data_IF_127838693034
#
_entry.id   IF_127838693034
#
_cell.length_a   1.000
_cell.length_b   1.000
_cell.length_c   1.000
_cell.angle_alpha   90.00
_cell.angle_beta   90.00
_cell.angle_gamma   90.00
#
_symmetry.space_group_name_H-M   'P 1'
#
loop_
_entity.id
_entity.type
_entity.pdbx_description
1 polymer ?
#
# COMPACT_ATOMS: atom_id res chain seq x y z
N UNK A 1 -4.78 37.80 -7.94
CA UNK A 1 -4.59 36.78 -7.90
C UNK A 1 -3.00 35.76 -7.70
N UNK A 2 -2.32 35.26 -7.21
CA UNK A 2 -1.25 34.86 -6.36
C UNK A 2 -0.06 34.45 -7.29
N UNK A 3 -0.72 33.51 -8.38
CA UNK A 3 0.55 33.37 -9.80
C UNK A 3 0.71 34.41 -10.46
N UNK A 4 -0.44 35.49 -10.58
CA UNK A 4 -0.01 36.43 -11.61
C UNK A 4 0.69 37.77 -10.45
N UNK A 5 1.05 37.70 -9.72
CA UNK A 5 1.61 38.28 -8.49
C UNK A 5 3.14 37.85 -8.74
N UNK A 6 3.02 36.52 -8.16
CA UNK A 6 4.26 36.03 -8.00
C UNK A 6 4.99 36.27 -9.51
N UNK A 7 4.51 35.66 -10.66
CA UNK A 7 4.81 35.92 -11.96
C UNK A 7 5.31 37.44 -12.38
N UNK A 8 4.51 38.49 -11.85
CA UNK A 8 4.84 39.78 -12.08
C UNK A 8 6.33 40.35 -11.32
N UNK A 9 6.48 40.22 -9.83
CA UNK A 9 7.58 40.04 -9.02
C UNK A 9 8.73 39.28 -9.59
N UNK A 10 8.54 38.32 -9.97
CA UNK A 10 9.48 37.38 -10.32
C UNK A 10 10.18 38.25 -11.81
N UNK A 11 9.86 38.87 -12.78
CA UNK A 11 10.18 40.08 -13.55
C UNK A 11 11.44 40.83 -12.55
N UNK A 12 11.70 41.29 -11.83
CA UNK A 12 12.36 42.10 -11.34
C UNK A 12 13.00 41.49 -9.88
N UNK A 13 12.87 40.58 -9.66
CA UNK A 13 13.21 39.52 -8.33
C UNK A 13 13.34 38.25 -8.89
N UNK A 14 14.53 38.01 -9.60
CA UNK A 14 14.30 36.26 -10.50
C UNK A 14 15.12 35.54 -9.21
N UNK A 15 14.92 35.93 -8.25
CA UNK A 15 15.44 34.68 -7.19
C UNK A 15 14.22 34.85 -6.02
N UNK A 16 13.42 35.13 -6.25
CA UNK A 16 12.08 35.53 -5.44
C UNK A 16 11.70 34.27 -4.81
N UNK A 17 11.44 33.38 -5.75
CA UNK A 17 11.37 31.86 -5.80
C UNK A 17 11.75 31.06 -4.08
N UNK A 18 13.10 31.48 -3.66
CA UNK A 18 14.24 31.20 -2.77
C UNK A 18 13.75 31.30 -1.86
N UNK A 19 13.13 33.22 -1.36
CA UNK A 19 12.78 33.81 -0.27
C UNK A 19 11.81 32.69 0.57
N UNK A 20 11.67 31.44 0.83
CA UNK A 20 10.95 31.38 1.74
C UNK A 20 9.71 31.46 2.62
N UNK A 21 10.14 32.82 3.43
CA UNK A 21 9.57 33.26 4.25
C UNK A 21 8.87 34.61 3.39
N UNK A 22 8.64 34.74 2.34
CA UNK A 22 7.90 35.57 1.59
C UNK A 22 6.92 35.48 1.44
N UNK A 23 5.47 36.25 1.83
CA UNK A 23 4.01 35.53 1.96
C UNK A 23 3.23 34.95 0.85
N UNK A 24 3.97 35.27 0.00
CA UNK A 24 3.06 34.93 -1.51
C UNK A 24 3.44 33.58 -1.77
N UNK A 25 5.28 33.91 -1.95
CA UNK A 25 6.00 32.21 -2.15
C UNK A 25 5.76 31.17 -1.06
N UNK A 26 5.51 31.04 0.35
CA UNK A 26 5.30 30.62 1.25
C UNK A 26 3.35 29.66 0.87
N UNK A 27 2.43 30.82 0.80
CA UNK A 27 1.56 30.64 -0.34
C UNK A 27 1.17 29.20 -1.13
N UNK A 28 1.82 29.95 -2.09
CA UNK A 28 2.04 29.25 -3.62
C UNK A 28 2.87 27.90 -3.08
N UNK A 29 3.75 27.40 -2.20
CA UNK A 29 4.57 26.18 -1.77
C UNK A 29 3.46 25.49 -1.23
N UNK A 30 2.87 26.62 -0.53
CA UNK A 30 1.77 25.44 0.38
C UNK A 30 0.73 24.72 -0.53
N UNK A 31 0.38 25.72 -1.35
CA UNK A 31 -1.04 25.28 -2.33
C UNK A 31 -0.04 24.16 -3.44
N UNK A 32 0.76 24.33 -3.91
CA UNK A 32 1.95 23.07 -4.56
C UNK A 32 1.80 22.19 -3.77
N UNK A 33 2.09 21.85 -1.85
CA UNK A 33 2.31 20.78 -1.49
C UNK A 33 0.81 20.15 -1.22
N UNK A 34 -0.58 20.93 -1.54
CA UNK A 34 -1.95 20.05 -1.35
C UNK A 34 -1.93 19.46 -2.66
N UNK A 35 -1.87 19.80 -3.51
CA UNK A 35 -1.81 19.40 -5.20
C UNK A 35 -1.07 18.21 -4.48
N UNK A 36 -0.04 18.30 -4.66
CA UNK A 36 1.03 17.14 -4.53
C UNK A 36 0.41 16.16 -3.66
N UNK A 37 -0.27 16.14 -2.14
CA UNK A 37 -0.94 14.96 -1.36
C UNK A 37 -2.22 14.42 -2.26
N UNK A 38 -2.80 15.64 -2.59
CA UNK A 38 -4.28 14.70 -3.51
C UNK A 38 -3.60 14.14 -5.15
N UNK A 39 -2.67 14.41 -5.50
CA UNK A 39 -2.18 13.42 -6.59
C UNK A 39 -1.44 12.50 -5.92
N UNK A 40 -0.88 12.46 -4.77
CA UNK A 40 -0.74 10.95 -3.50
C UNK A 40 -2.02 10.42 -3.71
N UNK A 41 -2.78 10.71 -2.59
CA UNK A 41 -4.07 10.26 -2.28
C UNK A 41 -4.76 9.49 -3.72
N UNK A 42 -4.54 9.71 -4.74
CA UNK A 42 -5.67 9.69 -6.08
C UNK A 42 -4.99 8.30 -6.42
N UNK A 43 -3.36 8.22 -6.42
CA UNK A 43 -2.70 6.89 -6.60
C UNK A 43 -2.91 5.64 -5.86
N UNK A 44 -2.97 6.54 -4.38
CA UNK A 44 -3.06 5.37 -3.37
C UNK A 44 -4.80 4.93 -3.36
N UNK A 45 -5.49 5.43 -3.80
CA UNK A 45 -7.27 5.16 -3.20
C UNK A 45 -8.07 4.83 -4.49
N UNK A 46 -7.06 4.94 -5.69
CA UNK A 46 -8.14 4.53 -7.13
C UNK A 46 -8.46 2.96 -6.68
N UNK A 47 -9.78 3.07 -6.97
CA UNK A 47 -9.74 0.85 -7.43
C UNK A 47 -10.99 0.95 -8.40
N UNK A 48 -10.15 0.19 -9.26
CA UNK A 48 -10.85 -0.54 -10.55
C UNK A 48 -11.76 -1.35 -10.07
N UNK A 49 -12.80 -1.21 -11.14
CA UNK A 49 -14.00 -2.24 -10.90
C UNK A 49 -14.16 -3.02 -12.15
N UNK A 50 -13.97 -4.18 -12.48
CA UNK A 50 -14.52 -4.85 -13.76
C UNK A 50 -15.63 -4.68 -14.53
N UNK A 51 -15.57 -4.40 -15.52
CA UNK A 51 -17.05 -4.25 -16.28
C UNK A 51 -16.86 -4.97 -17.66
N UNK A 52 -17.43 -5.81 -18.07
CA UNK A 52 -18.01 -6.64 -19.19
C UNK A 52 -18.61 -5.55 -20.20
N UNK A 53 -17.89 -4.80 -21.19
CA UNK A 53 -17.96 -4.48 -22.93
C UNK A 53 -18.20 -5.08 -23.86
N UNK A 54 -18.66 -4.82 -25.23
CA UNK A 54 -18.72 -5.25 -26.40
C UNK A 54 -17.19 -5.59 -26.83
N UNK A 55 -16.18 -5.01 -26.57
CA UNK A 55 -15.20 -5.48 -26.45
C UNK A 55 -13.83 -6.16 -25.68
N UNK A 56 -15.06 -6.70 -24.68
CA UNK A 56 -14.73 -7.53 -23.39
C UNK A 56 -14.25 -6.96 -21.66
N UNK A 57 -13.24 -7.39 -21.30
CA UNK A 57 -13.48 -7.00 -20.03
C UNK A 57 -12.17 -5.43 -19.77
N UNK A 58 -13.01 -4.49 -19.06
CA UNK A 58 -12.54 -3.02 -18.96
C UNK A 58 -12.70 -2.55 -17.51
N UNK A 59 -12.05 -1.90 -16.94
CA UNK A 59 -12.19 -1.30 -15.59
C UNK A 59 -12.56 -0.03 -15.37
N UNK A 60 -13.24 0.11 -14.77
CA UNK A 60 -13.38 1.36 -14.27
C UNK A 60 -13.47 1.89 -12.71
N UNK A 61 -13.01 3.01 -12.37
CA UNK A 61 -12.96 3.82 -11.32
C UNK A 61 -13.67 4.90 -11.04
N UNK A 62 -14.30 5.27 -9.65
CA UNK A 62 -14.47 6.00 -9.66
C UNK A 62 -13.94 7.24 -8.45
N UNK A 63 -13.46 8.51 -8.40
CA UNK A 63 -12.43 8.99 -7.58
C UNK A 63 -13.10 10.51 -7.50
N UNK A 64 -12.94 11.09 -6.18
CA UNK A 64 -13.55 12.54 -5.91
C UNK A 64 -11.95 12.90 -5.44
N UNK A 65 -10.94 13.73 -6.26
CA UNK A 65 -9.55 14.31 -5.91
C UNK A 65 -9.94 15.52 -5.09
N UNK A 66 -9.45 15.86 -4.22
CA UNK A 66 -9.54 17.50 -3.62
C UNK A 66 -8.67 18.61 -4.38
N UNK A 67 -8.36 17.81 -5.19
CA UNK A 67 -7.78 19.58 -6.32
C UNK A 67 -8.22 18.52 -7.83
N UNK A 68 -8.12 19.48 -8.65
CA UNK A 68 -7.76 19.10 -10.52
C UNK A 68 -6.51 18.28 -10.19
N UNK A 69 -6.10 17.16 -10.16
CA UNK A 69 -4.99 16.15 -10.34
C UNK A 69 -4.85 15.28 -11.34
N UNK A 70 -6.72 15.23 -11.64
CA UNK A 70 -6.46 13.93 -12.75
C UNK A 70 -5.53 13.88 -13.92
N UNK A 71 -5.28 14.64 -14.94
CA UNK A 71 -4.34 14.75 -15.96
C UNK A 71 -2.87 14.34 -15.46
N UNK A 72 -2.74 15.36 -14.27
CA UNK A 72 -1.19 14.90 -13.61
C UNK A 72 -0.99 13.50 -13.35
N UNK A 73 -2.39 12.82 -12.53
CA UNK A 73 -2.35 11.60 -12.46
C UNK A 73 -2.31 10.24 -13.27
N UNK A 74 -3.14 10.56 -14.18
CA UNK A 74 -2.91 9.63 -15.33
C UNK A 74 -2.17 9.15 -16.11
N UNK A 75 -0.97 9.15 -16.37
CA UNK A 75 -0.34 8.96 -16.82
C UNK A 75 0.64 7.76 -16.25
N UNK A 76 0.52 8.38 -14.69
CA UNK A 76 0.84 6.96 -13.20
C UNK A 76 0.33 5.58 -13.85
N UNK A 77 -1.36 6.09 -13.79
CA UNK A 77 -2.12 4.80 -14.27
C UNK A 77 -1.72 4.30 -15.52
N UNK A 78 -1.61 4.93 -16.48
CA UNK A 78 -1.03 4.56 -18.47
C UNK A 78 0.26 3.63 -17.95
N UNK A 79 1.31 4.31 -17.16
CA UNK A 79 2.65 3.04 -16.92
C UNK A 79 2.59 2.21 -16.33
N UNK A 80 1.47 2.14 -14.80
CA UNK A 80 1.33 0.97 -14.03
C UNK A 80 0.16 0.01 -14.52
N UNK A 81 -0.79 0.50 -15.29
CA UNK A 81 -2.07 -0.96 -16.06
C UNK A 81 -1.72 -0.66 -17.56
N UNK A 82 -0.68 -0.85 -18.03
CA UNK A 82 -0.48 -0.67 -19.60
C UNK A 82 -1.27 -1.21 -20.63
N UNK A 83 -1.63 -2.79 -19.91
CA UNK A 83 -2.44 -3.90 -20.65
C UNK A 83 -3.83 -3.78 -20.51
N UNK A 84 -4.55 -3.34 -19.50
CA UNK A 84 -5.50 -3.24 -18.87
C UNK A 84 -6.48 -2.13 -20.02
N UNK A 85 -7.64 -1.75 -20.31
CA UNK A 85 -8.51 -0.96 -20.79
C UNK A 85 -8.71 -0.32 -19.33
N UNK A 86 -8.42 0.77 -19.13
CA UNK A 86 -9.64 1.44 -17.56
C UNK A 86 -10.18 3.07 -18.12
N UNK A 87 -10.81 3.01 -17.69
CA UNK A 87 -11.19 4.63 -17.70
C UNK A 87 -11.51 4.83 -15.80
N UNK A 88 -11.04 6.37 -15.54
CA UNK A 88 -10.83 6.95 -14.29
C UNK A 88 -12.17 8.08 -14.46
N UNK A 89 -13.39 8.19 -13.63
CA UNK A 89 -14.31 8.60 -13.30
C UNK A 89 -14.07 9.97 -12.22
N UNK A 90 -13.84 11.42 -12.61
CA UNK A 90 -13.95 11.86 -11.40
C UNK A 90 -15.37 13.04 -11.50
N UNK A 91 -15.63 14.66 -10.66
CA UNK A 91 -16.30 15.39 -11.08
C UNK A 91 -15.82 16.23 -11.64
N UNK A 92 -14.64 16.43 -12.15
CA UNK A 92 -13.48 17.51 -12.64
C UNK A 92 -13.24 17.45 -13.65
N UNK A 93 -13.71 16.01 -14.59
CA UNK A 93 -13.42 15.05 -16.21
C UNK A 93 -13.11 13.70 -16.16
N UNK A 94 -13.17 13.50 -16.72
CA UNK A 94 -12.48 11.70 -17.13
C UNK A 94 -11.13 11.43 -17.42
N UNK A 95 -10.36 10.68 -17.48
CA UNK A 95 -9.47 9.65 -18.25
C UNK A 95 -9.83 8.39 -18.57
N UNK A 96 -9.44 8.17 -19.90
CA UNK A 96 -9.47 6.43 -20.28
C UNK A 96 -8.40 6.25 -21.03
N UNK A 97 -7.67 5.00 -21.08
CA UNK A 97 -6.88 4.20 -21.39
C UNK A 97 -7.13 2.98 -22.38
N UNK A 98 -7.19 2.68 -23.37
CA UNK A 98 -7.53 1.73 -24.38
C UNK A 98 -6.08 0.61 -24.51
N UNK A 99 -5.30 0.91 -23.99
CA UNK A 99 -3.75 0.03 -24.63
C UNK A 99 -3.23 0.66 -25.55
N UNK A 100 -3.35 1.65 -25.70
CA UNK A 100 -2.12 2.60 -26.99
C UNK A 100 -2.84 4.42 -26.61
N UNK A 101 -3.41 4.68 -26.23
CA UNK A 101 -3.41 6.17 -26.21
C UNK A 101 -4.69 6.30 -24.83
N UNK A 102 -3.88 7.83 -23.99
CA UNK A 102 -4.68 8.11 -22.91
C UNK A 102 -5.39 9.11 -23.28
N UNK A 103 -6.62 9.41 -23.24
CA UNK A 103 -7.87 10.65 -23.82
C UNK A 103 -8.34 11.31 -22.42
N UNK A 104 -8.63 12.11 -22.36
CA UNK A 104 -9.44 12.78 -21.74
C UNK A 104 -10.90 13.20 -21.99
N UNK A 105 -12.14 13.15 -21.20
CA UNK A 105 -13.39 13.39 -21.53
C UNK A 105 -13.81 14.27 -20.60
N UNK A 106 -15.17 14.56 -20.59
CA UNK A 106 -15.96 15.77 -19.58
C UNK A 106 -16.02 15.23 -18.04
N UNK A 107 -16.67 15.76 -17.02
CA UNK A 107 -16.73 15.58 -15.72
C UNK A 107 -17.91 14.35 -15.60
N UNK A 108 -18.05 13.56 -14.96
CA UNK A 108 -19.04 12.12 -14.50
C UNK A 108 -19.50 12.73 -13.57
N UNK A 109 -20.87 11.90 -13.13
CA UNK A 109 -21.33 12.16 -12.11
C UNK A 109 -21.31 10.53 -11.56
N UNK A 110 -21.47 10.42 -9.94
CA UNK A 110 -21.07 8.67 -8.95
C UNK A 110 -21.88 7.62 -9.84
N UNK A 111 -23.28 8.20 -10.68
CA UNK A 111 -23.82 7.03 -10.66
C UNK A 111 -23.49 6.30 -12.06
N UNK A 112 -22.34 6.73 -12.79
CA UNK A 112 -21.86 6.52 -13.96
C UNK A 112 -21.04 5.50 -13.64
N UNK A 113 -20.62 5.10 -12.74
CA UNK A 113 -19.78 4.47 -12.46
C UNK A 113 -19.61 2.78 -11.95
N UNK A 114 -19.64 1.40 -11.76
CA UNK A 114 -20.30 0.58 -11.30
C UNK A 114 -20.25 0.83 -9.70
N UNK A 115 -20.90 0.29 -8.93
CA UNK A 115 -21.26 0.08 -7.60
C UNK A 115 -20.88 -0.96 -6.94
N UNK A 116 -20.35 -2.20 -7.41
CA UNK A 116 -20.28 -3.48 -7.10
C UNK A 116 -19.29 -4.28 -7.83
N UNK A 117 -18.44 -5.06 -7.27
CA UNK A 117 -17.49 -5.75 -7.94
C UNK A 117 -17.18 -7.09 -7.20
N UNK A 118 -16.58 -8.20 -7.93
CA UNK A 118 -16.58 -9.63 -7.31
C UNK A 118 -15.50 -9.60 -5.92
N UNK A 119 -14.30 -8.69 -6.63
CA UNK A 119 -13.16 -7.88 -6.31
C UNK A 119 -13.06 -7.26 -4.76
N UNK A 120 -14.60 -6.87 -4.23
CA UNK A 120 -15.02 -5.91 -3.12
C UNK A 120 -14.22 -6.93 -1.77
N UNK A 121 -14.76 -8.11 -1.76
CA UNK A 121 -14.46 -9.32 -1.14
C UNK A 121 -13.12 -9.62 -0.70
N UNK A 122 -12.54 -9.60 -1.80
CA UNK A 122 -10.86 -9.44 -1.60
C UNK A 122 -10.51 -8.65 -0.78
N UNK A 123 -10.62 -6.87 -1.48
CA UNK A 123 -9.99 -6.03 -0.57
C UNK A 123 -10.40 -6.24 0.93
N UNK A 124 -11.57 -6.26 1.18
CA UNK A 124 -12.28 -6.58 2.77
C UNK A 124 -11.16 -7.31 3.25
N UNK A 125 -11.11 -8.39 2.33
CA UNK A 125 -10.33 -10.14 3.33
C UNK A 125 -9.22 -9.42 3.23
N UNK A 126 -7.78 -8.73 2.78
CA UNK A 126 -6.90 -8.24 2.59
C UNK A 126 -6.54 -7.24 3.54
N UNK A 127 -7.19 -6.25 3.75
CA UNK A 127 -7.56 -5.24 4.89
C UNK A 127 -7.83 -5.69 5.89
N UNK A 128 -8.36 -6.92 6.73
CA UNK A 128 -8.92 -7.06 7.99
C UNK A 128 -7.19 -7.91 8.21
N UNK A 129 -6.67 -9.01 7.69
CA UNK A 129 -5.61 -9.52 7.25
C UNK A 129 -4.09 -8.61 7.84
N UNK A 130 -4.38 -7.75 7.04
CA UNK A 130 -3.01 -6.78 6.94
C UNK A 130 -3.21 -6.15 8.57
N UNK A 131 -4.29 -5.96 8.67
CA UNK A 131 -4.70 -5.20 10.42
C UNK A 131 -3.81 -5.39 11.39
N UNK A 132 -3.18 -5.18 11.60
CA UNK A 132 -1.99 -5.09 12.95
C UNK A 132 -2.97 -4.18 13.94
N UNK A 133 -3.38 -5.19 15.21
CA UNK A 133 -4.13 -4.16 16.25
C UNK A 133 -2.94 -3.33 17.03
N UNK A 134 -1.93 -4.17 17.09
CA UNK A 134 -0.80 -3.59 18.32
C UNK A 134 0.11 -2.18 17.34
N UNK A 135 -0.10 -1.73 16.30
CA UNK A 135 0.53 -1.16 15.27
C UNK A 135 -0.51 -0.13 15.04
N UNK A 136 -1.45 -0.13 16.03
CA UNK A 136 -2.98 0.84 15.55
C UNK A 136 -2.32 2.81 15.47
N UNK A 137 -2.80 3.52 15.13
CA UNK A 137 -2.33 4.51 15.00
C UNK A 137 -3.23 5.45 14.60
N UNK A 138 -4.28 5.36 14.80
CA UNK A 138 -5.40 6.16 14.77
C UNK A 138 -5.60 7.30 13.55
N UNK A 139 -4.86 8.49 14.71
CA UNK A 139 -4.44 9.53 14.14
C UNK A 139 -3.27 10.02 13.02
N UNK A 140 -2.27 8.87 12.72
CA UNK A 140 -1.20 8.99 11.60
C UNK A 140 -2.32 8.45 10.49
N UNK A 141 -3.79 7.60 10.80
CA UNK A 141 -4.50 6.61 9.79
C UNK A 141 -5.50 7.29 9.20
N UNK A 142 -6.28 8.28 9.96
CA UNK A 142 -6.50 9.49 9.61
C UNK A 142 -5.96 10.56 8.80
N UNK A 143 -4.41 10.64 8.74
CA UNK A 143 -3.84 11.80 8.12
C UNK A 143 -3.58 11.41 6.80
N UNK A 144 -3.42 9.77 6.77
CA UNK A 144 -2.73 8.76 5.74
C UNK A 144 -3.89 9.31 4.79
N UNK A 145 -5.08 8.56 5.54
CA UNK A 145 -6.45 7.94 4.72
C UNK A 145 -7.82 8.77 5.01
N UNK A 146 -7.12 9.73 5.01
CA UNK A 146 -8.32 11.25 5.03
C UNK A 146 -10.44 10.53 4.56
N UNK A 147 -11.45 10.06 6.03
CA UNK A 147 -12.88 10.02 5.97
C UNK A 147 -13.10 10.08 4.79
N UNK A 148 -13.25 11.52 4.06
CA UNK A 148 -13.81 11.81 2.79
C UNK A 148 -13.29 10.85 1.87
N UNK A 149 -12.23 10.35 1.29
CA UNK A 149 -12.40 8.73 0.49
C UNK A 149 -13.19 7.36 1.03
N UNK A 150 -13.65 7.41 2.50
CA UNK A 150 -13.71 6.49 2.82
C UNK A 150 -15.27 5.42 2.10
N UNK A 151 -16.04 6.85 1.58
CA UNK A 151 -17.27 6.09 0.87
C UNK A 151 -17.04 5.28 -0.58
N UNK A 152 -15.58 5.53 -0.73
CA UNK A 152 -15.54 5.22 -2.04
C UNK A 152 -14.02 3.86 -1.89
N UNK A 153 -13.77 3.13 -0.54
CA UNK A 153 -13.10 2.21 -0.13
C UNK A 153 -13.98 1.15 0.12
N UNK A 154 -14.30 0.14 -0.40
CA UNK A 154 -14.66 -1.27 0.33
C UNK A 154 -14.59 -2.04 1.42
N UNK A 155 -13.32 -1.40 1.95
CA UNK A 155 -12.19 -2.25 3.08
C UNK A 155 -12.43 -0.96 4.06
N UNK A 156 -12.80 0.16 3.76
CA UNK A 156 -13.27 1.28 5.26
C UNK A 156 -14.69 0.99 5.63
N UNK A 157 -15.58 0.02 5.28
CA UNK A 157 -16.41 -0.28 6.05
C UNK A 157 -16.29 -1.14 7.53
N UNK A 158 -15.11 -1.71 7.11
CA UNK A 158 -14.28 -2.56 8.41
C UNK A 158 -13.37 -1.77 9.29
N UNK A 159 -12.97 -0.72 9.06
CA UNK A 159 -12.26 0.32 10.31
C UNK A 159 -13.08 -0.01 11.25
N UNK A 160 -14.17 0.54 11.63
CA UNK A 160 -14.78 1.36 13.26
C UNK A 160 -14.66 -0.13 13.79
N UNK A 161 -15.10 -1.45 12.97
CA UNK A 161 -15.06 -2.80 13.74
C UNK A 161 -13.62 -3.29 14.17
N UNK A 162 -12.91 -2.90 13.44
CA UNK A 162 -11.00 -3.41 13.91
C UNK A 162 -10.72 -2.82 14.69
N UNK A 163 -10.79 -1.30 14.59
CA UNK A 163 -10.67 0.02 15.59
C UNK A 163 -11.25 -0.82 17.19
N UNK A 164 -12.31 -1.00 17.13
CA UNK A 164 -12.95 -1.15 18.17
C UNK A 164 -12.36 -2.38 18.91
N UNK A 165 -12.30 -3.80 17.99
CA UNK A 165 -11.66 -5.09 18.43
C UNK A 165 -10.11 -4.91 18.89
N UNK A 166 -9.52 -3.62 18.50
CA UNK A 166 -7.93 -3.75 18.55
C UNK A 166 -7.36 -3.90 19.68
N UNK A 167 -7.85 -3.71 20.76
CA UNK A 167 -7.70 -3.86 22.41
C UNK A 167 -7.55 -5.60 22.93
N UNK A 168 -8.82 -6.14 22.33
CA UNK A 168 -9.19 -7.21 22.50
C UNK A 168 -8.41 -8.41 21.58
N UNK A 169 -7.57 -8.29 20.31
CA UNK A 169 -6.77 -8.85 19.94
C UNK A 169 -5.77 -8.32 19.95
N UNK A 170 -5.52 -7.30 20.56
CA UNK A 170 -4.10 -6.99 21.45
C UNK A 170 -3.70 -7.83 22.56
N UNK A 171 -4.76 -7.80 23.34
CA UNK A 171 -4.69 -8.59 24.70
C UNK A 171 -5.08 -10.11 24.56
N UNK A 172 -4.84 -10.71 23.22
CA UNK A 172 -5.36 -12.09 22.87
C UNK A 172 -4.21 -12.78 22.27
N UNK A 173 -3.29 -11.63 21.65
CA UNK A 173 -1.82 -11.89 20.77
C UNK A 173 -0.71 -11.88 22.08
N UNK A 174 -1.21 -10.89 23.17
CA UNK A 174 0.24 -10.85 24.03
C UNK A 174 -0.69 -11.94 25.29
N UNK A 175 -1.82 -12.41 25.57
CA UNK A 175 -1.90 -13.96 26.18
C UNK A 175 -1.46 -15.13 25.67
N UNK A 176 -1.67 -15.21 24.22
CA UNK A 176 -1.07 -16.15 22.98
C UNK A 176 0.19 -16.77 23.26
N UNK A 177 0.23 -17.90 24.08
CA UNK A 177 1.85 -18.84 24.01
C UNK A 177 2.23 -18.41 23.19
N UNK A 178 3.76 -18.01 23.37
CA UNK A 178 4.89 -18.05 22.25
C UNK A 178 4.46 -18.87 21.62
N UNK A 179 4.50 -19.16 20.17
CA UNK A 179 4.11 -20.19 19.17
C UNK A 179 5.36 -20.73 19.53
N UNK A 180 5.32 -22.15 19.69
CA UNK A 180 6.23 -23.35 19.77
C UNK A 180 7.10 -22.93 18.04
N UNK A 181 8.22 -22.60 17.93
CA UNK A 181 8.33 -22.78 16.83
C UNK A 181 8.92 -23.61 16.10
N UNK A 182 8.25 -24.11 14.79
CA UNK A 182 8.55 -25.68 14.03
C UNK A 182 10.18 -25.84 14.82
N UNK A 183 9.92 -27.26 15.36
CA UNK A 183 11.30 -28.24 15.84
C UNK A 183 12.41 -27.86 14.76
N UNK A 184 12.25 -28.34 13.91
CA UNK A 184 13.33 -27.86 12.89
C UNK A 184 13.74 -26.71 12.97
N UNK A 185 13.18 -25.69 13.25
CA UNK A 185 13.88 -24.06 13.46
C UNK A 185 14.27 -24.01 14.66
N UNK A 186 13.57 -24.84 15.59
CA UNK A 186 14.30 -23.90 17.08
C UNK A 186 15.47 -25.34 17.25
N UNK A 187 15.96 -26.42 16.36
CA UNK A 187 17.04 -26.77 16.55
C UNK A 187 18.01 -25.97 15.70
N UNK A 188 17.83 -24.97 14.67
CA UNK A 188 18.80 -23.93 13.83
C UNK A 188 19.16 -23.04 14.96
N UNK A 189 18.00 -22.23 15.59
CA UNK A 189 17.78 -21.22 15.94
C UNK A 189 18.32 -20.82 17.86
N UNK A 190 18.55 -22.05 17.83
CA UNK A 190 18.67 -22.13 19.78
C UNK A 190 20.10 -21.87 20.41
N UNK A 191 21.11 -21.09 19.84
CA UNK A 191 22.27 -20.71 20.68
C UNK A 191 22.55 -19.29 20.24
N UNK A 192 21.65 -18.55 19.31
CA UNK A 192 22.54 -17.47 19.03
C UNK A 192 21.96 -15.85 19.26
N UNK A 193 20.83 -15.98 19.70
CA UNK A 193 19.98 -15.06 19.92
C UNK A 193 21.08 -13.85 21.08
N UNK A 194 22.62 -14.03 20.89
CA UNK A 194 22.63 -12.63 21.63
C UNK A 194 22.23 -11.21 21.18
N UNK A 195 21.90 -10.61 21.99
CA UNK A 195 21.75 -8.86 21.79
C UNK A 195 23.12 -8.24 21.20
N UNK A 196 22.61 -8.16 19.81
CA UNK A 196 24.23 -7.81 18.77
C UNK A 196 23.42 -6.96 17.97
N UNK A 197 23.81 -5.81 18.02
CA UNK A 197 23.55 -4.87 16.82
C UNK A 197 24.07 -5.24 15.84
N UNK A 198 23.22 -5.55 14.68
CA UNK A 198 23.69 -6.04 12.95
C UNK A 198 24.48 -4.36 12.71
N UNK A 199 25.83 -4.66 12.28
CA UNK A 199 26.23 -3.72 11.48
C UNK A 199 26.05 -3.38 10.06
N UNK A 200 26.27 -1.84 10.22
CA UNK A 200 25.22 -1.16 8.93
C UNK A 200 25.48 -1.95 7.21
N UNK A 201 26.74 -2.51 7.77
CA UNK A 201 27.15 -3.00 6.16
C UNK A 201 27.07 -4.64 6.10
N UNK A 202 26.39 -5.01 7.39
CA UNK A 202 26.53 -6.39 7.03
C UNK A 202 25.75 -7.58 6.19
N UNK A 203 25.74 -8.07 5.35
CA UNK A 203 25.80 -8.88 4.06
C UNK A 203 25.45 -9.81 4.33
N UNK A 204 24.21 -11.05 4.57
CA UNK A 204 24.24 -11.81 5.12
C UNK A 204 24.76 -12.82 3.83
N UNK A 205 25.85 -14.21 4.02
CA UNK A 205 26.40 -15.36 3.23
C UNK A 205 25.11 -16.29 2.68
N UNK A 206 23.99 -16.71 3.54
CA UNK A 206 22.78 -17.67 3.41
C UNK A 206 21.94 -17.01 3.73
N UNK A 207 20.55 -18.14 3.73
CA UNK A 207 19.65 -17.66 3.96
C UNK A 207 19.44 -17.79 5.51
N UNK A 208 19.92 -18.66 6.28
CA UNK A 208 20.17 -19.22 7.80
C UNK A 208 20.62 -17.54 8.45
N UNK A 209 21.44 -17.14 7.34
CA UNK A 209 22.36 -16.13 8.01
C UNK A 209 21.27 -15.24 8.00
N UNK A 210 20.72 -14.97 6.82
CA UNK A 210 19.99 -14.19 6.46
C UNK A 210 18.40 -14.06 7.91
N UNK A 211 18.76 -14.99 8.01
CA UNK A 211 16.52 -15.43 8.58
C UNK A 211 17.56 -14.68 10.28
N UNK A 212 18.75 -15.22 10.98
CA UNK A 212 19.10 -14.61 12.32
C UNK A 212 19.47 -13.06 12.13
N UNK A 213 19.84 -12.77 10.95
CA UNK A 213 20.14 -11.04 11.08
C UNK A 213 18.86 -10.31 11.03
N UNK A 214 17.61 -10.73 10.26
CA UNK A 214 16.45 -10.14 10.08
C UNK A 214 15.65 -9.84 11.70
N UNK A 215 16.33 -11.28 12.42
CA UNK A 215 15.37 -11.55 14.01
C UNK A 215 15.94 -10.04 14.72
N UNK A 216 17.31 -9.92 14.69
CA UNK A 216 18.43 -9.27 15.55
C UNK A 216 18.23 -7.76 14.63
N UNK A 217 17.39 -7.74 13.73
CA UNK A 217 17.29 -6.40 13.39
C UNK A 217 16.88 -5.24 14.07
N UNK A 218 17.52 -4.27 13.95
CA UNK A 218 16.59 -2.56 14.84
C UNK A 218 17.09 -1.61 14.35
N UNK A 219 17.55 -1.51 12.45
CA UNK A 219 17.53 -0.21 11.14
C UNK A 219 16.16 0.55 11.91
N UNK A 220 15.04 -0.03 11.47
CA UNK A 220 13.74 0.76 12.33
C UNK A 220 12.86 0.64 13.15
N UNK A 221 11.83 1.59 13.50
CA UNK A 221 11.17 1.49 14.84
C UNK A 221 9.86 0.26 14.47
N UNK A 222 10.15 -0.39 13.22
CA UNK A 222 9.04 -1.49 13.30
C UNK A 222 9.23 -2.76 14.27
N UNK A 223 10.14 -3.34 14.64
CA UNK A 223 10.67 -4.18 15.55
C UNK A 223 10.05 -4.02 17.15
N UNK A 224 9.95 -3.05 17.00
CA UNK A 224 9.45 -2.37 18.71
C UNK A 224 8.08 -3.23 19.20
N UNK A 225 6.88 -3.43 17.99
CA UNK A 225 5.73 -4.03 18.30
C UNK A 225 5.49 -5.03 17.56
N UNK A 226 6.81 -5.51 17.15
CA UNK A 226 6.35 -6.91 16.78
C UNK A 226 6.74 -7.80 17.24
N UNK A 227 6.05 -9.14 17.02
CA UNK A 227 6.52 -10.59 18.02
C UNK A 227 7.64 -11.06 17.63
N UNK A 228 8.10 -11.34 16.24
CA UNK A 228 9.02 -11.55 16.08
C UNK A 228 9.85 -11.29 14.08
N UNK A 229 10.93 -11.55 13.52
CA UNK A 229 11.22 -11.09 12.52
C UNK A 229 10.74 -12.27 11.05
N UNK A 230 10.12 -11.72 10.47
CA UNK A 230 9.34 -12.39 9.26
C UNK A 230 10.41 -12.42 8.11
N UNK A 231 11.36 -13.67 7.94
CA UNK A 231 11.73 -13.92 6.79
C UNK A 231 11.09 -14.54 5.54
N UNK A 232 11.81 -14.29 4.47
CA UNK A 232 11.59 -14.99 3.41
C UNK A 232 11.76 -16.45 3.33
N UNK A 233 10.78 -17.31 2.95
CA UNK A 233 10.80 -19.17 2.69
C UNK A 233 11.13 -19.37 1.55
N UNK A 234 11.68 -20.34 1.22
CA UNK A 234 11.87 -20.95 -0.43
C UNK A 234 13.44 -21.28 -0.51
N UNK A 235 13.64 -21.52 -1.60
CA UNK A 235 15.04 -21.87 -1.80
C UNK A 235 15.65 -20.74 -2.90
N UNK A 236 16.98 -20.23 -2.78
CA UNK A 236 17.94 -19.53 -3.35
C UNK A 236 18.03 -19.65 -4.78
N UNK A 237 17.94 -20.86 -5.23
CA UNK A 237 17.86 -20.83 -6.63
C UNK A 237 16.25 -21.19 -7.17
N UNK A 238 15.26 -20.05 -6.61
CA UNK A 238 13.96 -20.05 -7.08
C UNK A 238 13.56 -19.24 -8.19
N UNK A 239 12.93 -19.92 -9.44
CA UNK A 239 13.20 -18.42 -10.25
C UNK A 239 11.94 -17.50 -10.31
N UNK A 240 10.73 -17.67 -8.95
CA UNK A 240 10.20 -16.63 -8.72
C UNK A 240 10.55 -16.25 -7.35
N UNK A 241 10.44 -15.07 -6.85
CA UNK A 241 10.29 -14.21 -5.86
C UNK A 241 9.55 -13.55 -5.50
N UNK A 242 8.31 -13.51 -4.74
CA UNK A 242 7.24 -12.80 -4.15
C UNK A 242 7.77 -12.05 -3.12
N UNK A 243 7.55 -10.39 -3.10
CA UNK A 243 7.65 -9.72 -2.34
C UNK A 243 6.80 -9.16 -1.68
N UNK A 244 6.54 -8.91 -0.22
CA UNK A 244 5.01 -8.41 0.63
C UNK A 244 5.93 -7.50 1.04
N UNK A 245 5.17 -6.22 1.07
CA UNK A 245 5.33 -4.86 1.86
C UNK A 245 5.17 -4.73 2.99
N UNK A 246 4.47 -6.02 4.37
CA UNK A 246 4.85 -6.11 5.56
C UNK A 246 3.97 -7.36 5.95
N UNK A 247 4.75 -7.88 7.45
CA UNK A 247 3.89 -9.24 7.20
C UNK A 247 2.82 -8.57 8.28
N UNK A 248 1.33 -9.30 8.43
CA UNK A 248 0.26 -9.05 9.37
C UNK A 248 0.53 -10.08 10.41
N UNK A 249 -0.95 -9.74 11.05
CA UNK A 249 -0.97 -10.68 12.46
C UNK A 249 -0.08 -12.13 12.15
N UNK A 250 -1.26 -12.92 11.43
CA UNK A 250 -0.54 -14.31 11.21
C UNK A 250 0.88 -14.40 11.13
N UNK A 251 1.56 -13.58 10.19
CA UNK A 251 2.75 -14.14 9.61
C UNK A 251 3.88 -12.96 10.91
N UNK A 252 3.51 -12.12 11.56
CA UNK A 252 3.84 -11.63 12.79
C UNK A 252 3.70 -12.72 13.78
N UNK A 253 3.14 -13.88 14.18
CA UNK A 253 2.58 -14.54 15.21
C UNK A 253 3.40 -16.37 14.66
N UNK A 254 3.36 -16.70 13.18
CA UNK A 254 3.51 -17.77 12.63
C UNK A 254 5.12 -17.65 12.13
N UNK A 255 5.87 -16.35 12.18
CA UNK A 255 7.31 -15.95 11.54
C UNK A 255 7.66 -16.61 10.00
N UNK A 256 6.57 -16.92 9.36
CA UNK A 256 6.35 -17.26 8.42
C UNK A 256 5.79 -16.22 6.84
N UNK A 257 6.01 -15.66 6.17
CA UNK A 257 5.68 -15.02 4.83
C UNK A 257 4.30 -15.79 4.37
N UNK A 258 3.17 -15.20 3.90
CA UNK A 258 2.29 -15.38 3.39
C UNK A 258 1.51 -16.64 3.89
N UNK A 259 1.12 -16.42 5.11
CA UNK A 259 0.54 -17.66 6.11
C UNK A 259 -0.98 -17.48 6.22
N UNK A 260 -0.83 -16.03 6.06
CA UNK A 260 -2.77 -15.34 6.57
C UNK A 260 -3.44 -15.85 5.24
N UNK A 261 -4.82 -14.83 5.36
CA UNK A 261 -5.75 -14.27 4.26
C UNK A 261 -5.10 -14.38 2.54
N UNK A 262 -4.29 -12.80 2.94
CA UNK A 262 -3.33 -12.82 1.78
C UNK A 262 -2.93 -13.31 1.22
N UNK A 263 -1.86 -14.39 2.07
CA UNK A 263 -1.28 -15.76 1.52
C UNK A 263 -2.47 -17.08 1.12
N UNK A 264 -3.53 -16.83 1.26
CA UNK A 264 -4.57 -17.78 0.60
C UNK A 264 -4.92 -17.50 -0.67
N UNK A 265 -4.91 -16.51 -0.79
CA UNK A 265 -5.34 -15.80 -2.42
C UNK A 265 -4.03 -15.93 -3.09
N UNK A 266 -3.01 -15.64 -2.26
CA UNK A 266 -1.52 -15.71 -3.24
C UNK A 266 -1.50 -17.30 -3.91
N UNK A 267 -1.75 -18.36 -2.72
CA UNK A 267 -1.95 -19.83 -3.49
C UNK A 267 -2.67 -20.07 -4.41
N UNK A 268 -3.64 -19.99 -4.01
CA UNK A 268 -5.01 -20.78 -5.54
C UNK A 268 -4.81 -19.41 -6.43
N UNK A 269 -3.81 -18.27 -6.58
CA UNK A 269 -3.40 -17.87 -8.14
C UNK A 269 -2.58 -18.61 -8.47
N UNK A 270 -1.62 -19.08 -7.20
CA UNK A 270 -0.57 -19.69 -8.42
C UNK A 270 -0.46 -21.40 -8.50
N UNK A 271 -1.67 -21.74 -7.86
CA UNK A 271 -2.61 -23.16 -8.54
C UNK A 271 -3.15 -22.85 -9.29
N UNK A 272 -3.71 -21.64 -9.53
CA UNK A 272 -4.83 -21.40 -10.93
C UNK A 272 -3.51 -21.26 -11.96
N UNK A 273 -2.24 -20.54 -12.35
CA UNK A 273 -1.73 -20.68 -13.66
C UNK A 273 -0.85 -21.60 -13.60
N UNK A 274 -0.63 -22.96 -12.25
CA UNK A 274 0.02 -24.10 -12.39
C UNK A 274 1.84 -23.79 -12.04
N UNK A 275 1.78 -22.86 -10.78
CA UNK A 275 2.81 -22.51 -10.51
C UNK A 275 2.80 -23.29 -8.78
N UNK A 276 4.21 -24.04 -8.27
CA UNK A 276 3.93 -24.70 -7.60
C UNK A 276 4.72 -23.70 -6.46
N UNK A 277 4.12 -23.21 -5.55
CA UNK A 277 4.47 -22.35 -3.89
C UNK A 277 5.67 -22.71 -3.82
N UNK A 278 5.81 -24.27 -3.97
CA UNK A 278 7.48 -24.43 -3.47
C UNK A 278 8.62 -24.13 -4.49
N UNK A 279 8.31 -23.63 -5.48
CA UNK A 279 9.02 -22.87 -6.60
C UNK A 279 9.63 -21.58 -6.30
N UNK A 280 8.92 -21.09 -5.56
CA UNK A 280 9.00 -19.38 -5.41
C UNK A 280 9.31 -19.07 -3.88
N UNK A 281 10.54 -18.04 -4.12
CA UNK A 281 10.81 -17.73 -2.86
C UNK A 281 10.41 -16.89 -2.18
#
# INVERSE_FOLDING_TARGET
DLLYRLLWRLRDEPDLMKVVTDVDVADAFERAKNVSRASHKMKAFVRFREVQDDQGAAWVAWFEPAHRVLERTAPFFMRRFTTMRWSILTPDGCAFWDGQALTFGPPATRDMAPTEDEIEEFWQTYYASTFNPARLKTGTMQGEMPKRYWKNLPEAALIPELIAQAAVREQQMVAAPASTPNPRLAQTLSPIVRKGEVAEDYVPTSLEDLNRAVQGCRRCPLWRDATQGVCGVGTTAAPLMIVGEQPGDQEDLAGQPFVGPAGQVLNSALDEVGINRDQAF
#
